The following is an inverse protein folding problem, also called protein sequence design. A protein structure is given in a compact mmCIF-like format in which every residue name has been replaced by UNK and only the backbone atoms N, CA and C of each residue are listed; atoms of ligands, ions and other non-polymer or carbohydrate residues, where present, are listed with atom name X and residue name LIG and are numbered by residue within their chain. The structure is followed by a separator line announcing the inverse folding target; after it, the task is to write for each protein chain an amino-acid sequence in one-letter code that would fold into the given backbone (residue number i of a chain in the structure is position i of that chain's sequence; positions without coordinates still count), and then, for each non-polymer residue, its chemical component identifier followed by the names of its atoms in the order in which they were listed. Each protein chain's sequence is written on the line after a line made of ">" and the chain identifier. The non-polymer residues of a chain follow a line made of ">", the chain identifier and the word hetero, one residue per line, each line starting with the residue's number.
data_IF_621650404097
#
_entry.id   IF_621650404097
#
_cell.length_a   1.000
_cell.length_b   1.000
_cell.length_c   1.000
_cell.angle_alpha   90.00
_cell.angle_beta   90.00
_cell.angle_gamma   90.00
#
_symmetry.space_group_name_H-M   'P 1'
#
loop_
_entity.id
_entity.type
_entity.pdbx_description
1 polymer ?
#
# COMPACT_ATOMS: atom_id res chain seq x y z
N UNK A 1 36.58 35.47 -5.58
CA UNK A 1 36.26 34.66 -3.87
C UNK A 1 35.59 35.90 -3.50
N UNK A 2 33.91 35.51 -2.90
CA UNK A 2 33.51 37.00 -2.81
C UNK A 2 32.44 36.74 -1.14
N UNK A 3 32.82 36.96 -0.03
CA UNK A 3 32.22 36.32 0.90
C UNK A 3 31.02 36.94 0.72
N UNK A 4 29.84 36.21 1.04
CA UNK A 4 28.17 36.71 1.21
C UNK A 4 28.39 36.95 3.23
N UNK A 5 28.10 38.00 3.73
CA UNK A 5 27.75 37.90 5.30
C UNK A 5 26.22 37.48 5.38
N UNK A 6 26.16 36.99 6.28
CA UNK A 6 24.62 36.95 6.48
C UNK A 6 24.13 37.74 7.89
N UNK A 7 23.07 38.51 7.56
CA UNK A 7 23.33 39.28 8.52
C UNK A 7 22.02 38.38 9.56
N UNK A 8 22.28 37.92 11.02
CA UNK A 8 20.94 37.20 11.81
C UNK A 8 20.54 38.27 12.26
N UNK A 9 19.10 38.52 12.14
CA UNK A 9 18.16 39.57 12.89
C UNK A 9 17.94 39.08 13.68
N UNK A 10 17.88 39.14 15.15
CA UNK A 10 17.53 38.39 16.13
C UNK A 10 16.11 38.83 16.49
N UNK A 11 15.16 37.89 16.43
CA UNK A 11 13.84 38.12 16.62
C UNK A 11 13.75 38.12 18.47
N UNK A 12 13.48 39.67 18.60
CA UNK A 12 12.82 39.72 19.79
C UNK A 12 11.61 39.43 19.78
N UNK A 13 10.51 38.88 20.40
CA UNK A 13 9.11 38.69 20.75
C UNK A 13 8.21 40.15 21.29
N UNK A 14 7.90 40.92 20.56
CA UNK A 14 6.63 41.73 21.72
C UNK A 14 5.90 41.63 22.74
N UNK A 15 6.25 42.37 23.34
CA UNK A 15 5.82 42.61 24.77
C UNK A 15 4.60 43.44 24.89
N UNK A 16 3.52 43.00 25.02
CA UNK A 16 2.78 43.53 24.82
C UNK A 16 1.51 43.57 26.25
N UNK A 17 0.97 44.42 26.44
CA UNK A 17 0.01 44.90 27.92
C UNK A 17 -0.93 43.89 28.29
N UNK A 18 -1.18 43.30 29.66
CA UNK A 18 -1.80 42.81 30.30
C UNK A 18 -3.30 43.71 30.00
N UNK A 19 -3.94 42.80 29.74
CA UNK A 19 -5.24 42.93 29.63
C UNK A 19 -5.89 41.53 30.48
N UNK A 20 -5.70 41.44 31.95
CA UNK A 20 -5.85 40.36 32.88
C UNK A 20 -6.99 39.26 32.86
N UNK A 21 -8.65 40.19 31.89
CA UNK A 21 -9.07 39.18 31.76
C UNK A 21 -9.56 38.20 30.81
N UNK A 22 -8.90 38.52 29.56
CA UNK A 22 -8.84 37.61 28.43
C UNK A 22 -7.47 36.95 28.43
N UNK A 23 -6.83 37.47 28.33
CA UNK A 23 -5.31 36.92 28.54
C UNK A 23 -5.21 35.60 29.71
N UNK A 24 -6.09 35.29 30.74
CA UNK A 24 -5.92 34.00 31.34
C UNK A 24 -6.96 33.30 30.85
N UNK A 25 -8.35 33.84 30.10
CA UNK A 25 -8.76 32.59 29.38
C UNK A 25 -8.26 32.40 28.35
N UNK A 26 -7.40 32.78 27.31
CA UNK A 26 -7.02 32.54 26.38
C UNK A 26 -5.67 31.67 27.00
N UNK A 27 -5.03 31.78 28.01
CA UNK A 27 -3.82 31.14 28.61
C UNK A 27 -4.24 29.72 28.70
N UNK A 28 -5.83 29.57 29.61
CA UNK A 28 -6.35 28.47 29.81
C UNK A 28 -6.82 27.41 28.52
N UNK A 29 -7.35 27.98 27.64
CA UNK A 29 -7.61 27.40 26.35
C UNK A 29 -6.50 26.82 25.51
N UNK A 30 -5.73 27.48 25.37
CA UNK A 30 -4.03 27.29 24.93
C UNK A 30 -3.45 25.83 25.68
N UNK A 31 -3.67 25.63 26.92
CA UNK A 31 -2.84 24.61 28.13
C UNK A 31 -4.13 23.59 27.77
N UNK A 32 -5.25 23.43 26.99
CA UNK A 32 -5.78 22.66 26.83
C UNK A 32 -5.96 21.73 25.81
N UNK A 33 -5.83 22.99 24.94
CA UNK A 33 -5.20 22.60 23.59
C UNK A 33 -4.07 21.63 23.63
N UNK A 34 -2.93 22.16 23.84
CA UNK A 34 -1.61 21.42 24.53
C UNK A 34 -1.59 20.05 24.80
N UNK A 35 -2.63 20.10 26.16
CA UNK A 35 -2.52 18.72 26.73
C UNK A 35 -3.58 17.87 25.69
N UNK A 36 -4.38 18.52 24.64
CA UNK A 36 -5.16 17.65 23.72
C UNK A 36 -4.46 16.89 22.58
N UNK A 37 -3.60 17.49 22.09
CA UNK A 37 -2.48 17.50 21.25
C UNK A 37 -1.98 16.20 21.43
N UNK A 38 -1.23 16.03 22.93
CA UNK A 38 -0.44 15.22 23.53
C UNK A 38 -1.09 14.36 23.94
N UNK A 39 -2.51 13.86 24.26
CA UNK A 39 -3.28 12.91 24.56
C UNK A 39 -3.45 11.96 23.12
N UNK A 40 -3.81 12.70 22.22
CA UNK A 40 -4.42 12.64 20.96
C UNK A 40 -2.95 11.91 20.55
N UNK A 41 -2.02 12.46 20.29
CA UNK A 41 -1.07 11.52 19.96
C UNK A 41 -0.25 10.29 20.39
N UNK A 42 -0.57 10.37 21.94
CA UNK A 42 -0.41 8.93 22.55
C UNK A 42 -1.65 7.82 22.13
N UNK A 43 -2.78 8.74 22.35
CA UNK A 43 -3.82 7.42 21.73
C UNK A 43 -3.61 7.23 20.33
N UNK A 44 -3.30 7.72 19.50
CA UNK A 44 -3.07 7.35 18.23
C UNK A 44 -1.73 6.35 17.74
N UNK A 45 -1.29 6.32 18.69
CA UNK A 45 0.35 5.44 19.13
C UNK A 45 0.05 3.95 19.42
N UNK A 46 -1.34 3.67 20.38
CA UNK A 46 -1.56 2.73 21.28
C UNK A 46 -2.83 2.12 20.06
N UNK A 47 -3.10 2.26 19.25
CA UNK A 47 -4.33 1.70 18.62
C UNK A 47 -3.81 1.82 17.07
N UNK A 48 -2.63 0.82 17.03
CA UNK A 48 -2.23 0.57 15.37
C UNK A 48 -2.99 -0.50 14.91
N UNK A 49 -4.13 0.09 14.79
CA UNK A 49 -5.16 -0.95 13.66
C UNK A 49 -4.17 -2.06 12.68
N UNK A 50 -4.10 -3.17 12.94
CA UNK A 50 -3.24 -3.74 11.80
C UNK A 50 -3.49 -3.83 10.86
N UNK A 51 -4.42 -3.40 10.04
CA UNK A 51 -5.18 -4.02 8.75
C UNK A 51 -4.80 -2.84 7.68
N UNK A 52 -3.41 -2.00 7.67
CA UNK A 52 -3.05 -1.12 6.86
C UNK A 52 -1.39 -1.69 6.77
N UNK A 53 -1.70 -2.38 5.35
CA UNK A 53 -0.43 -3.22 4.86
C UNK A 53 0.59 -2.17 3.71
N UNK A 54 0.96 -1.40 4.23
CA UNK A 54 2.00 -0.50 3.90
C UNK A 54 2.99 -1.19 2.51
N UNK A 55 2.89 -0.89 1.32
CA UNK A 55 3.90 -1.23 0.46
C UNK A 55 5.29 -2.12 0.86
N UNK A 56 5.95 -1.12 2.15
CA UNK A 56 7.17 -1.77 2.54
C UNK A 56 7.13 -3.05 3.51
N UNK A 57 5.64 -3.01 3.84
CA UNK A 57 5.81 -3.90 4.92
C UNK A 57 5.05 -5.17 4.34
N UNK A 58 4.43 -5.13 3.13
CA UNK A 58 4.11 -6.20 2.25
C UNK A 58 5.39 -6.85 1.75
N UNK A 59 6.50 -6.15 1.30
CA UNK A 59 8.02 -6.30 0.66
C UNK A 59 8.35 -7.65 2.06
N UNK A 60 8.67 -7.04 3.20
CA UNK A 60 8.74 -7.72 4.40
C UNK A 60 8.18 -9.23 4.48
N UNK A 61 6.94 -8.97 3.63
CA UNK A 61 6.37 -10.42 3.95
C UNK A 61 5.77 -11.32 3.01
N UNK A 62 6.43 -10.99 1.90
CA UNK A 62 6.48 -11.57 0.59
C UNK A 62 6.94 -13.03 0.89
N UNK A 63 6.84 -14.32 0.80
CA UNK A 63 7.43 -15.58 0.91
C UNK A 63 8.53 -15.36 0.09
N UNK A 64 9.70 -15.58 0.54
CA UNK A 64 11.08 -15.45 -0.01
C UNK A 64 11.17 -14.34 -0.87
N UNK A 65 11.60 -13.23 0.03
CA UNK A 65 11.47 -11.86 -0.40
C UNK A 65 12.54 -11.28 -1.10
N UNK A 66 13.80 -12.06 -1.61
CA UNK A 66 15.17 -12.52 -2.18
C UNK A 66 14.57 -12.33 -3.52
N UNK A 67 14.05 -13.55 -3.65
CA UNK A 67 13.58 -14.32 -5.32
C UNK A 67 12.56 -13.37 -5.77
N UNK A 68 11.29 -12.47 -5.16
CA UNK A 68 10.51 -11.44 -5.52
C UNK A 68 11.18 -10.29 -6.05
N UNK A 69 12.25 -9.90 -5.54
CA UNK A 69 12.83 -8.60 -5.60
C UNK A 69 13.66 -8.74 -6.88
N UNK A 70 13.78 -10.21 -7.40
CA UNK A 70 14.43 -10.49 -8.46
C UNK A 70 14.46 -10.50 -9.77
N UNK A 71 13.10 -11.44 -9.15
CA UNK A 71 12.50 -12.23 -10.46
C UNK A 71 11.04 -11.98 -10.86
N UNK A 72 10.41 -10.82 -10.07
CA UNK A 72 9.04 -11.24 -9.62
C UNK A 72 8.85 -9.89 -9.08
N UNK A 73 7.54 -9.63 -8.60
CA UNK A 73 6.98 -8.64 -7.93
C UNK A 73 6.22 -9.24 -6.39
N UNK A 74 6.11 -8.81 -5.14
CA UNK A 74 5.64 -8.49 -4.38
C UNK A 74 4.21 -8.43 -4.50
N UNK A 75 3.06 -8.85 -4.07
CA UNK A 75 2.29 -9.25 -4.12
C UNK A 75 1.18 -9.57 -2.86
N UNK A 76 -0.34 -9.24 -2.88
CA UNK A 76 -1.21 -9.53 -2.08
C UNK A 76 -2.04 -10.45 -2.97
N UNK A 77 -2.14 -11.29 -2.75
CA UNK A 77 -3.34 -12.95 -2.86
C UNK A 77 -4.66 -12.68 -2.34
N UNK A 78 -5.19 -12.50 -2.70
CA UNK A 78 -6.66 -12.32 -2.18
C UNK A 78 -7.68 -13.44 -2.92
N UNK A 79 -8.19 -14.59 -2.20
CA UNK A 79 -8.88 -15.74 -2.70
C UNK A 79 -10.23 -15.28 -1.97
N UNK A 80 -11.19 -15.65 -2.92
CA UNK A 80 -12.37 -15.68 -2.57
C UNK A 80 -13.50 -16.45 -3.03
N UNK A 81 -14.68 -16.82 -2.60
CA UNK A 81 -15.31 -17.92 -3.31
C UNK A 81 -16.88 -17.64 -3.94
N UNK A 82 -17.05 -17.69 -5.03
CA UNK A 82 -18.30 -16.95 -5.78
C UNK A 82 -19.18 -18.26 -5.40
N UNK A 83 -20.47 -18.00 -4.72
CA UNK A 83 -21.58 -19.21 -4.60
C UNK A 83 -22.88 -18.70 -5.89
N UNK A 84 -23.05 -19.26 -6.66
CA UNK A 84 -24.24 -19.07 -7.40
C UNK A 84 -25.47 -19.80 -7.15
N UNK A 85 -26.18 -20.10 -6.32
CA UNK A 85 -27.41 -20.78 -6.39
C UNK A 85 -28.37 -20.55 -7.51
N UNK A 86 -28.69 -21.85 -8.28
CA UNK A 86 -30.05 -21.69 -9.45
C UNK A 86 -31.65 -21.77 -9.03
N UNK A 87 -31.84 -22.06 -7.70
CA UNK A 87 -33.29 -21.95 -7.21
C UNK A 87 -32.81 -22.32 -5.52
N UNK A 88 -33.48 -20.98 -4.53
CA UNK A 88 -33.49 -19.57 -5.39
C UNK A 88 -32.63 -18.91 -5.90
N UNK A 89 -32.23 -18.16 -7.16
CA UNK A 89 -31.35 -17.55 -7.75
C UNK A 89 -30.41 -16.38 -6.72
N UNK A 90 -29.37 -16.50 -5.87
CA UNK A 90 -28.87 -15.75 -5.32
C UNK A 90 -27.18 -15.99 -5.66
N UNK A 91 -26.63 -15.16 -5.13
CA UNK A 91 -25.51 -15.26 -5.41
C UNK A 91 -24.18 -14.58 -4.01
N UNK A 92 -23.95 -15.83 -3.53
CA UNK A 92 -22.99 -15.68 -2.54
C UNK A 92 -21.24 -15.29 -2.87
N UNK A 93 -20.67 -14.55 -2.22
CA UNK A 93 -19.27 -14.34 -2.10
C UNK A 93 -18.75 -14.69 -0.58
N UNK A 94 -17.49 -14.83 -0.44
CA UNK A 94 -16.49 -15.09 0.92
C UNK A 94 -15.87 -14.29 0.94
N UNK A 95 -15.76 -13.93 2.07
CA UNK A 95 -14.84 -12.71 2.55
C UNK A 95 -13.45 -13.70 2.00
N UNK A 96 -12.61 -12.25 1.52
CA UNK A 96 -11.31 -12.46 1.26
C UNK A 96 -10.07 -12.52 2.13
N UNK A 97 -9.37 -13.42 2.45
CA UNK A 97 -8.69 -13.36 3.20
C UNK A 97 -7.12 -13.06 2.40
N UNK A 98 -6.20 -11.60 2.83
CA UNK A 98 -5.03 -11.27 1.81
C UNK A 98 -4.68 -12.15 2.48
N UNK A 99 -3.18 -12.73 1.28
CA UNK A 99 -2.27 -13.37 1.80
C UNK A 99 -0.71 -13.19 1.28
N UNK A 100 0.15 -12.77 1.95
CA UNK A 100 0.75 -12.21 0.95
C UNK A 100 2.10 -13.81 -0.30
N UNK A 101 2.02 -13.09 -1.65
CA UNK A 101 2.54 -14.06 -2.05
C UNK A 101 3.18 -13.04 -3.63
N UNK A 102 3.41 -13.73 -4.47
CA UNK A 102 4.35 -12.76 -5.48
C UNK A 102 4.43 -13.56 -6.49
N UNK A 103 4.29 -12.44 -7.72
CA UNK A 103 4.31 -12.65 -9.45
C UNK A 103 5.34 -12.59 -9.76
N UNK A 104 5.19 -13.47 -10.62
CA UNK A 104 6.95 -13.74 -11.30
C UNK A 104 6.88 -13.13 -12.73
N UNK A 105 7.77 -12.37 -13.35
CA UNK A 105 7.97 -12.09 -14.39
C UNK A 105 8.06 -13.18 -15.66
N UNK A 106 7.15 -13.14 -16.68
CA UNK A 106 7.74 -13.96 -17.94
C UNK A 106 9.06 -14.31 -17.85
N UNK A 107 9.88 -13.97 -18.35
CA UNK A 107 11.16 -13.92 -18.60
C UNK A 107 11.71 -14.70 -17.50
N UNK A 108 11.58 -15.23 -16.24
CA UNK A 108 12.04 -15.50 -15.40
C UNK A 108 11.56 -16.59 -14.56
N UNK A 109 10.32 -17.39 -15.73
CA UNK A 109 10.10 -18.59 -15.89
C UNK A 109 10.70 -19.85 -15.43
N UNK A 110 11.95 -19.79 -15.88
CA UNK A 110 12.63 -21.38 -15.94
C UNK A 110 13.53 -21.23 -14.97
N UNK A 111 13.14 -20.27 -13.59
CA UNK A 111 14.05 -20.21 -12.31
C UNK A 111 12.67 -20.95 -11.51
N UNK A 112 11.39 -21.13 -11.34
CA UNK A 112 10.57 -22.07 -10.90
C UNK A 112 10.37 -23.36 -11.03
N UNK A 113 11.22 -23.17 -12.77
CA UNK A 113 11.21 -24.66 -12.90
C UNK A 113 12.28 -25.67 -12.52
N UNK A 114 14.00 -24.78 -11.84
CA UNK A 114 14.89 -25.18 -11.30
C UNK A 114 14.58 -25.41 -10.15
N UNK A 115 13.65 -24.82 -9.28
CA UNK A 115 13.30 -25.16 -7.79
C UNK A 115 12.40 -26.45 -8.15
N UNK A 116 11.70 -26.71 -9.08
CA UNK A 116 11.05 -27.84 -9.37
C UNK A 116 9.69 -27.76 -8.73
N UNK A 117 8.78 -26.25 -8.68
CA UNK A 117 7.76 -26.20 -8.17
C UNK A 117 6.88 -26.14 -9.41
N UNK A 118 7.16 -25.86 -11.00
CA UNK A 118 6.47 -26.26 -11.41
C UNK A 118 6.75 -26.97 -12.54
N UNK A 119 6.40 -27.60 -13.68
CA UNK A 119 6.63 -28.21 -14.55
C UNK A 119 6.95 -27.61 -16.03
N UNK A 120 7.37 -28.05 -16.56
CA UNK A 120 7.49 -28.16 -18.75
C UNK A 120 6.16 -27.47 -19.44
N UNK A 121 5.64 -28.92 -18.87
CA UNK A 121 4.20 -28.82 -19.55
C UNK A 121 2.91 -27.87 -18.61
N UNK A 122 3.50 -27.22 -17.80
CA UNK A 122 2.65 -25.93 -17.37
C UNK A 122 2.97 -24.52 -17.32
N UNK A 123 4.34 -24.57 -17.79
CA UNK A 123 4.97 -23.37 -18.66
C UNK A 123 3.73 -23.46 -19.87
N UNK A 124 3.92 -24.20 -20.61
CA UNK A 124 2.84 -23.84 -21.97
C UNK A 124 1.99 -23.87 -21.70
N UNK A 125 0.86 -24.54 -21.27
CA UNK A 125 -0.30 -24.27 -20.37
C UNK A 125 -0.29 -23.01 -20.18
N UNK A 126 0.16 -22.11 -19.22
CA UNK A 126 -0.18 -21.03 -19.09
C UNK A 126 0.38 -19.98 -20.40
N UNK A 127 1.42 -19.90 -20.57
CA UNK A 127 1.93 -19.43 -21.70
C UNK A 127 1.23 -19.21 -22.91
N UNK A 128 0.22 -20.80 -23.40
CA UNK A 128 -0.52 -20.29 -24.23
C UNK A 128 -2.11 -19.22 -24.15
N UNK A 129 -2.05 -18.97 -23.03
CA UNK A 129 -3.44 -18.19 -21.81
C UNK A 129 -2.78 -16.86 -21.88
N UNK A 130 -1.89 -16.54 -22.50
CA UNK A 130 -1.39 -14.87 -21.98
C UNK A 130 -1.39 -15.18 -20.60
N UNK A 131 -1.05 -15.55 -19.72
CA UNK A 131 -0.72 -15.32 -18.58
C UNK A 131 0.46 -15.70 -17.74
N UNK A 132 0.34 -15.42 -16.07
CA UNK A 132 1.80 -15.39 -15.65
C UNK A 132 1.54 -16.34 -14.57
N UNK A 133 3.18 -16.51 -13.78
CA UNK A 133 2.75 -17.69 -12.62
C UNK A 133 3.07 -16.33 -10.91
N UNK A 134 1.83 -16.84 -10.58
CA UNK A 134 1.53 -16.26 -9.07
C UNK A 134 2.10 -17.54 -8.06
N UNK A 135 2.96 -17.17 -6.82
CA UNK A 135 3.01 -18.29 -5.91
C UNK A 135 2.60 -17.45 -4.98
N UNK A 136 1.66 -18.42 -3.60
CA UNK A 136 2.05 -17.80 -1.86
C UNK A 136 2.70 -19.16 -1.69
N UNK A 137 3.47 -18.56 -0.14
CA UNK A 137 4.37 -19.17 0.72
C UNK A 137 5.44 -19.56 0.18
N UNK A 138 6.60 -20.33 1.10
CA UNK A 138 7.84 -20.29 0.73
C UNK A 138 8.28 -21.63 -0.21
N UNK A 139 9.14 -20.92 -1.12
CA UNK A 139 9.40 -21.46 -2.68
C UNK A 139 10.07 -22.87 -1.97
N UNK A 140 11.20 -22.80 -0.97
CA UNK A 140 11.72 -23.79 -0.81
C UNK A 140 11.28 -25.10 -0.22
N UNK A 141 9.73 -24.93 0.21
CA UNK A 141 9.23 -26.06 1.34
C UNK A 141 8.07 -26.46 0.19
N UNK A 142 6.50 -26.08 0.17
CA UNK A 142 5.88 -26.18 -0.40
C UNK A 142 4.57 -25.10 -1.21
N UNK A 143 4.92 -24.20 -2.12
CA UNK A 143 4.59 -23.05 -2.34
C UNK A 143 3.59 -23.57 -2.93
N UNK A 144 2.04 -22.62 -3.03
CA UNK A 144 0.88 -23.02 -3.83
C UNK A 144 0.95 -21.62 -5.01
N UNK A 145 1.31 -22.79 -6.23
CA UNK A 145 1.45 -21.86 -7.60
C UNK A 145 0.73 -21.79 -8.12
N UNK A 146 -0.29 -20.71 -8.91
CA UNK A 146 -1.15 -20.63 -9.89
C UNK A 146 -0.42 -20.14 -11.03
N UNK A 147 -1.69 -20.09 -12.04
CA UNK A 147 -1.42 -19.57 -13.55
C UNK A 147 -2.23 -18.16 -13.37
N UNK A 148 -1.67 -17.39 -13.35
CA UNK A 148 -2.88 -15.95 -12.91
C UNK A 148 -2.42 -15.12 -13.94
N UNK A 149 -4.28 -14.35 -14.46
CA UNK A 149 -3.90 -14.03 -16.12
C UNK A 149 -3.51 -12.35 -15.65
N UNK A 150 -2.85 -11.37 -16.27
CA UNK A 150 -2.35 -10.13 -16.48
C UNK A 150 -3.50 -9.19 -17.04
N UNK A 151 -4.28 -8.68 -16.13
CA UNK A 151 -5.05 -7.88 -17.42
C UNK A 151 -4.74 -6.32 -18.22
N UNK A 152 -3.41 -6.75 -18.53
CA UNK A 152 -2.96 -5.94 -19.61
C UNK A 152 -3.33 -4.08 -19.71
N UNK A 153 -4.91 -4.55 -20.21
CA UNK A 153 -5.69 -3.06 -20.65
C UNK A 153 -6.39 -2.25 -19.37
N UNK A 154 -6.20 -3.66 -18.05
CA UNK A 154 -7.10 -2.11 -16.85
C UNK A 154 -5.93 -1.20 -16.78
N UNK A 155 -4.56 -0.98 -16.79
CA UNK A 155 -4.26 0.18 -16.63
C UNK A 155 -4.48 1.51 -17.75
N UNK A 156 -4.68 1.14 -18.76
CA UNK A 156 -5.46 1.95 -20.04
C UNK A 156 -6.82 2.55 -19.25
N UNK A 157 -7.49 1.83 -18.77
CA UNK A 157 -8.79 1.83 -18.42
C UNK A 157 -8.78 2.77 -17.33
N UNK A 158 -7.73 2.59 -16.49
CA UNK A 158 -7.64 3.57 -15.18
C UNK A 158 -7.31 5.16 -15.99
N UNK A 159 -6.13 5.07 -16.55
CA UNK A 159 -5.53 6.36 -17.10
C UNK A 159 -6.60 7.59 -17.86
N UNK A 160 -7.25 6.54 -18.90
CA UNK A 160 -8.15 6.94 -19.92
C UNK A 160 -9.75 7.30 -19.36
N UNK A 161 -9.65 7.00 -18.34
CA UNK A 161 -11.12 7.12 -17.86
C UNK A 161 -11.00 8.25 -16.49
N UNK A 162 -10.01 9.06 -16.18
CA UNK A 162 -9.77 10.16 -15.25
C UNK A 162 -10.61 11.25 -16.35
N UNK A 163 -11.14 12.14 -16.13
CA UNK A 163 -11.03 13.22 -16.62
C UNK A 163 -10.34 14.17 -15.88
N UNK A 164 -9.23 15.21 -16.90
CA UNK A 164 -8.29 15.78 -15.87
C UNK A 164 -9.74 16.56 -15.40
N UNK A 165 -9.81 16.92 -14.08
CA UNK A 165 -10.30 17.52 -12.89
C UNK A 165 -8.59 19.36 -13.36
N UNK A 166 -9.95 19.93 -13.95
CA UNK A 166 -9.47 21.52 -14.06
C UNK A 166 -9.27 21.96 -12.18
N UNK A 167 -7.50 22.25 -12.25
CA UNK A 167 -7.47 23.03 -11.08
C UNK A 167 -8.46 23.87 -10.44
N UNK A 168 -9.01 24.04 -9.54
CA UNK A 168 -9.67 25.47 -9.16
C UNK A 168 -9.03 26.19 -9.53
N UNK A 169 -8.91 27.79 -10.25
CA UNK A 169 -8.30 28.72 -10.28
C UNK A 169 -9.07 29.75 -8.89
N UNK A 170 -7.79 30.26 -8.85
CA UNK A 170 -8.74 31.31 -7.25
C UNK A 170 -9.32 32.64 -7.82
N UNK A 171 -10.55 32.38 -8.19
CA UNK A 171 -11.41 33.92 -8.05
C UNK A 171 -10.63 34.95 -7.34
N UNK A 172 -10.93 36.09 -7.69
CA UNK A 172 -10.32 37.11 -7.41
C UNK A 172 -11.44 37.94 -6.20
#
# INVERSE_FOLDING_TARGET
>A
MARRRYSSTLNTPPTEPRSNGTTTKLAIAGAIFAVGIGVGIALSTLNPTPRTVDAIRLDNLAPSRDFCNNYGASAMVMSSRVYVTLNPFNVFISQAEPVPGCVVLPNNWNVLLQKNVIKESDIRQCKDRMNTFGFTGDLDKAPTVDCIYESKNASEKFTNGLPASPSPSPQP
#
